data_IF_669215754994
#
_entry.id   IF_669215754994
#
_cell.length_a   1.000
_cell.length_b   1.000
_cell.length_c   1.000
_cell.angle_alpha   90.00
_cell.angle_beta   90.00
_cell.angle_gamma   90.00
#
_symmetry.space_group_name_H-M   'P 1'
#
loop_
_entity.id
_entity.type
_entity.pdbx_description
1 polymer ?
#
# COMPACT_ATOMS: atom_id res chain seq x y z
N UNK A 1 4.98 -22.75 -4.14
CA UNK A 1 4.25 -21.80 -2.63
C UNK A 1 2.81 -20.92 -3.49
N UNK A 2 2.28 -20.97 -2.78
CA UNK A 2 0.78 -20.25 -3.03
C UNK A 2 0.41 -20.30 -2.18
N UNK A 3 0.12 -19.92 -1.37
CA UNK A 3 -0.01 -19.71 0.24
C UNK A 3 -0.63 -18.30 0.79
N UNK A 4 -1.32 -17.98 1.33
CA UNK A 4 -1.69 -16.81 2.37
C UNK A 4 -2.22 -17.36 3.67
N UNK A 5 -1.50 -17.01 4.67
CA UNK A 5 -1.42 -17.41 6.18
C UNK A 5 -2.32 -16.52 7.00
N UNK A 6 -2.97 -17.60 7.78
CA UNK A 6 -3.80 -15.97 8.61
C UNK A 6 -3.13 -16.21 9.86
N UNK A 7 -1.81 -14.74 9.88
CA UNK A 7 -0.88 -14.93 10.48
C UNK A 7 -0.49 -13.16 10.42
N UNK A 8 -0.20 -12.73 11.78
CA UNK A 8 0.71 -11.52 11.93
C UNK A 8 1.75 -11.79 11.13
N UNK A 9 2.06 -11.03 10.17
CA UNK A 9 3.24 -11.25 9.54
C UNK A 9 4.60 -11.23 10.04
N UNK A 10 4.75 -10.23 11.18
CA UNK A 10 5.60 -10.00 12.18
C UNK A 10 6.03 -11.32 12.86
N UNK A 11 5.66 -12.23 12.62
CA UNK A 11 5.90 -14.07 13.11
C UNK A 11 5.81 -14.95 12.45
N UNK A 12 5.07 -14.31 10.85
CA UNK A 12 5.60 -15.50 9.91
C UNK A 12 6.40 -15.37 9.07
N UNK A 13 7.20 -14.08 9.06
CA UNK A 13 8.19 -13.58 8.12
C UNK A 13 9.54 -14.35 8.72
N UNK A 14 9.69 -14.56 9.91
CA UNK A 14 10.33 -15.62 10.90
C UNK A 14 10.79 -16.64 10.34
N UNK A 15 9.57 -17.60 9.27
CA UNK A 15 9.47 -18.63 9.24
C UNK A 15 9.91 -18.88 7.97
N UNK A 16 10.54 -17.65 7.26
CA UNK A 16 10.45 -17.99 5.56
C UNK A 16 12.34 -18.10 5.48
N UNK A 17 12.77 -18.65 4.93
CA UNK A 17 14.43 -18.42 4.49
C UNK A 17 15.33 -17.45 3.95
N UNK A 18 16.37 -17.39 4.48
CA UNK A 18 16.98 -15.96 3.87
C UNK A 18 17.30 -15.70 2.50
N UNK A 19 17.08 -15.04 1.79
CA UNK A 19 17.58 -14.66 0.81
C UNK A 19 16.80 -15.76 -0.59
N UNK A 20 14.98 -15.67 -0.16
CA UNK A 20 14.31 -16.57 -0.76
C UNK A 20 13.28 -16.30 -1.73
N UNK A 21 13.05 -14.96 -1.32
CA UNK A 21 12.07 -14.11 -2.30
C UNK A 21 12.21 -13.29 -3.04
N UNK A 22 12.09 -13.08 -4.60
CA UNK A 22 12.04 -12.26 -5.77
C UNK A 22 11.93 -10.96 -5.46
N UNK A 23 10.74 -10.66 -4.81
CA UNK A 23 9.88 -9.01 -4.72
C UNK A 23 9.12 -9.43 -3.88
N UNK A 24 8.93 -8.06 -3.11
CA UNK A 24 7.71 -7.55 -2.18
C UNK A 24 7.09 -6.96 -2.61
N UNK A 25 5.64 -6.52 -2.45
CA UNK A 25 4.84 -5.32 -3.30
C UNK A 25 3.27 -5.46 -2.67
N UNK A 26 3.14 -4.60 -1.68
CA UNK A 26 2.76 -4.48 -0.45
C UNK A 26 2.35 -3.22 -0.39
N UNK A 27 1.09 -3.55 1.02
CA UNK A 27 -0.19 -2.12 0.68
C UNK A 27 -0.38 -1.75 2.11
N UNK A 28 0.78 -1.66 3.30
CA UNK A 28 0.33 -1.66 4.70
C UNK A 28 -0.69 -0.70 5.34
N UNK A 29 -0.95 -1.04 6.46
CA UNK A 29 -2.01 0.35 6.55
C UNK A 29 -1.21 1.50 6.56
N UNK A 30 -1.85 2.72 6.14
CA UNK A 30 -1.55 4.19 6.08
C UNK A 30 -1.64 4.55 7.77
N UNK A 31 -1.09 5.25 7.71
CA UNK A 31 -0.26 6.20 9.31
C UNK A 31 -2.09 6.95 9.44
N UNK A 32 -2.73 7.38 8.54
CA UNK A 32 -4.66 7.92 8.82
C UNK A 32 -5.18 7.35 10.11
N UNK A 33 -4.52 5.84 10.14
CA UNK A 33 -5.76 5.26 11.19
C UNK A 33 -4.63 5.35 12.82
N UNK A 34 -3.82 5.52 12.64
CA UNK A 34 -2.24 5.79 13.86
C UNK A 34 -2.38 6.75 14.65
N UNK A 35 -3.50 7.84 14.09
CA UNK A 35 -3.72 8.78 14.90
C UNK A 35 -4.68 9.06 16.13
N UNK A 36 -4.49 8.35 17.42
CA UNK A 36 -5.19 8.24 18.52
C UNK A 36 -5.71 6.78 19.07
N UNK A 37 -5.28 5.60 17.84
CA UNK A 37 -6.21 3.84 17.93
C UNK A 37 -4.94 3.27 18.34
N UNK A 38 -5.10 2.36 18.85
CA UNK A 38 -3.73 1.11 19.28
C UNK A 38 -4.32 0.28 17.82
N UNK A 39 -3.72 -0.17 16.99
CA UNK A 39 -3.77 -1.46 16.59
C UNK A 39 -4.45 -2.48 16.98
N UNK A 40 -5.08 -3.04 17.63
CA UNK A 40 -5.68 -4.02 18.44
C UNK A 40 -7.25 -4.73 17.11
N UNK A 41 -6.92 -6.25 17.35
CA UNK A 41 -8.04 -6.78 16.65
C UNK A 41 -9.29 -6.44 17.25
N UNK A 42 -9.66 -6.16 18.19
CA UNK A 42 -10.89 -5.48 18.65
C UNK A 42 -11.47 -4.13 18.37
N UNK A 43 -10.48 -3.34 17.69
CA UNK A 43 -10.94 -2.26 17.15
C UNK A 43 -10.90 -2.46 15.55
N UNK A 44 -10.17 -3.27 14.86
CA UNK A 44 -10.20 -3.48 13.54
C UNK A 44 -12.02 -4.25 13.67
N UNK A 45 -12.32 -5.04 14.29
CA UNK A 45 -13.51 -6.05 14.01
C UNK A 45 -14.46 -5.17 14.05
N UNK A 46 -14.28 -3.99 15.35
CA UNK A 46 -15.64 -2.82 15.69
C UNK A 46 -15.15 -2.14 14.02
N UNK A 47 -14.79 -1.88 13.53
CA UNK A 47 -14.76 -1.02 12.63
C UNK A 47 -15.26 -1.37 11.10
N UNK A 48 -15.23 -3.30 11.32
CA UNK A 48 -15.54 -3.97 9.97
C UNK A 48 -17.10 -4.09 10.87
N UNK A 49 -17.78 -4.32 11.51
CA UNK A 49 -18.89 -4.21 11.76
C UNK A 49 -19.59 -2.72 11.59
N UNK A 50 -19.10 -1.63 11.83
CA UNK A 50 -19.18 -0.22 11.47
C UNK A 50 -19.95 -0.31 9.75
N UNK A 51 -18.90 -0.77 9.21
CA UNK A 51 -18.75 -1.05 7.34
C UNK A 51 -19.71 -1.61 7.12
N UNK A 52 -19.91 -2.58 7.51
CA UNK A 52 -20.87 -3.85 7.39
C UNK A 52 -22.68 -3.28 6.89
N UNK A 53 -22.28 -2.45 8.90
CA UNK A 53 -23.96 -2.06 9.05
C UNK A 53 -24.36 -0.57 8.55
N UNK A 54 -23.43 -0.03 7.68
CA UNK A 54 -23.64 1.24 6.70
C UNK A 54 -24.12 1.38 5.74
N UNK A 55 -25.62 1.62 5.32
CA UNK A 55 -25.89 1.89 3.65
C UNK A 55 -24.98 2.65 3.01
N UNK A 56 -23.75 3.49 3.48
CA UNK A 56 -23.35 4.19 2.33
C UNK A 56 -21.98 4.07 2.71
N UNK A 57 -21.06 3.54 1.93
CA UNK A 57 -19.30 3.87 1.76
C UNK A 57 -18.94 5.51 2.25
N UNK A 58 -19.77 5.99 1.91
CA UNK A 58 -18.91 7.53 2.20
C UNK A 58 -19.04 8.04 3.85
N UNK A 59 -20.26 7.71 4.34
CA UNK A 59 -20.86 8.20 6.40
C UNK A 59 -19.45 7.82 6.45
N UNK A 60 -18.73 6.90 7.18
CA UNK A 60 -18.07 6.49 8.12
C UNK A 60 -16.23 6.03 7.80
N UNK A 61 -15.84 6.84 6.79
CA UNK A 61 -14.47 7.32 6.86
C UNK A 61 -14.02 7.90 7.87
N UNK A 62 -13.41 7.21 9.01
CA UNK A 62 -13.38 8.29 10.40
C UNK A 62 -12.14 9.66 9.47
N UNK A 63 -12.57 10.18 9.93
CA UNK A 63 -11.42 11.77 9.48
C UNK A 63 -10.94 11.93 10.83
N UNK A 64 -9.92 11.35 10.47
CA UNK A 64 -8.84 12.20 11.93
C UNK A 64 -8.72 13.17 12.44
N UNK A 65 -9.13 13.08 13.57
CA UNK A 65 -9.59 15.06 14.37
C UNK A 65 -8.81 15.64 13.82
N UNK A 66 -7.50 15.47 13.08
CA UNK A 66 -6.67 16.50 12.93
C UNK A 66 -6.85 16.77 11.53
N UNK A 67 -7.86 16.50 10.61
CA UNK A 67 -8.52 17.24 9.23
C UNK A 67 -9.15 18.14 9.26
N UNK A 68 -10.14 18.03 10.36
CA UNK A 68 -11.63 18.76 10.77
C UNK A 68 -11.62 20.11 10.91
N UNK A 69 -10.29 20.73 10.87
CA UNK A 69 -9.92 22.14 11.13
C UNK A 69 -10.12 22.71 12.57
N UNK A 70 -10.31 21.78 13.63
CA UNK A 70 -10.00 22.36 15.11
C UNK A 70 -8.68 22.60 15.42
N UNK A 71 -8.67 23.84 16.51
CA UNK A 71 -7.30 24.34 16.32
C UNK A 71 -6.34 23.39 17.28
N UNK A 72 -5.02 23.40 16.36
CA UNK A 72 -4.04 22.65 17.09
C UNK A 72 -2.99 23.27 18.26
N UNK A 73 -3.68 22.33 19.43
CA UNK A 73 -2.58 22.65 20.31
C UNK A 73 -1.03 21.97 20.65
N UNK A 74 -0.54 22.30 21.84
CA UNK A 74 0.93 21.68 21.74
C UNK A 74 0.70 19.68 21.77
N UNK A 75 -0.51 19.85 22.58
CA UNK A 75 -0.39 18.44 22.89
C UNK A 75 -0.90 17.72 21.55
N UNK A 76 -1.63 18.15 20.56
CA UNK A 76 -1.97 17.63 19.21
C UNK A 76 -0.71 17.02 18.71
N UNK A 77 -0.08 18.43 18.62
CA UNK A 77 1.40 18.24 18.12
C UNK A 77 2.34 16.99 18.35
N UNK A 78 2.23 17.32 19.95
CA UNK A 78 3.26 15.97 20.58
C UNK A 78 3.15 14.32 20.11
N UNK A 79 1.68 14.23 20.80
CA UNK A 79 0.78 13.25 19.94
C UNK A 79 1.16 12.80 18.36
N UNK A 80 1.32 14.09 17.47
CA UNK A 80 1.66 13.72 16.29
C UNK A 80 2.65 12.99 16.18
N UNK A 81 3.87 13.52 16.39
CA UNK A 81 5.08 13.19 16.08
C UNK A 81 5.36 11.82 16.69
N UNK A 82 4.78 11.74 18.13
CA UNK A 82 4.94 10.17 18.45
C UNK A 82 4.31 9.11 17.79
N UNK A 83 3.30 9.71 17.23
CA UNK A 83 2.22 8.98 16.45
C UNK A 83 3.38 8.48 14.61
N UNK A 84 4.06 9.32 14.31
CA UNK A 84 4.64 9.28 13.22
C UNK A 84 5.76 8.69 13.22
N UNK A 85 6.53 8.80 14.84
CA UNK A 85 7.61 8.11 15.27
C UNK A 85 7.09 6.62 15.45
N UNK A 86 5.71 5.80 16.39
CA UNK A 86 5.65 4.97 16.16
C UNK A 86 5.07 4.65 14.36
N UNK A 87 4.67 4.90 14.07
CA UNK A 87 4.50 4.19 12.54
C UNK A 87 5.49 3.98 11.83
N UNK A 88 7.02 5.20 12.36
CA UNK A 88 8.58 4.63 11.24
C UNK A 88 9.01 3.25 12.01
N UNK A 89 8.60 2.98 13.36
CA UNK A 89 9.55 2.47 14.13
C UNK A 89 8.64 0.86 14.03
N UNK A 90 7.57 0.74 13.59
CA UNK A 90 6.88 -0.44 13.36
C UNK A 90 7.43 -0.60 11.72
N UNK A 91 6.89 0.01 10.70
CA UNK A 91 7.37 -0.03 9.42
C UNK A 91 8.72 -0.62 9.31
N UNK A 92 9.77 -0.32 9.81
CA UNK A 92 11.39 -0.17 10.16
C UNK A 92 11.13 -2.06 10.82
N UNK A 93 10.58 -2.28 11.54
CA UNK A 93 10.50 -3.85 12.19
C UNK A 93 9.98 -5.02 11.30
N UNK A 94 9.13 -4.86 10.76
CA UNK A 94 8.44 -5.46 9.34
C UNK A 94 9.52 -5.43 8.31
N UNK A 95 9.73 -4.09 8.09
CA UNK A 95 10.69 -3.72 7.31
C UNK A 95 11.89 -4.51 6.77
N UNK A 96 12.55 -4.80 8.56
CA UNK A 96 14.12 -5.75 8.85
C UNK A 96 13.83 -7.21 8.14
N UNK A 97 12.30 -7.58 8.69
CA UNK A 97 11.96 -8.86 8.61
C UNK A 97 11.79 -9.46 7.23
N UNK A 98 11.62 -8.15 5.99
CA UNK A 98 11.60 -8.17 4.49
C UNK A 98 12.88 -8.40 4.27
N UNK A 99 13.63 -7.97 4.35
CA UNK A 99 14.67 -7.21 4.00
C UNK A 99 15.63 -8.65 4.41
N UNK A 100 15.33 -9.17 5.07
CA UNK A 100 16.36 -10.63 5.51
C UNK A 100 15.55 -11.90 4.74
N UNK A 101 14.38 -12.25 4.12
CA UNK A 101 13.67 -13.09 3.17
C UNK A 101 14.37 -12.71 1.67
N UNK A 102 14.17 -11.58 1.26
CA UNK A 102 14.60 -10.68 0.46
C UNK A 102 16.13 -11.16 -0.27
N UNK A 103 16.18 -11.82 -1.72
CA UNK A 103 17.37 -11.82 -2.24
C UNK A 103 18.26 -10.57 -2.44
N UNK A 104 19.36 -10.69 -2.55
CA UNK A 104 20.17 -9.58 -3.11
C UNK A 104 19.78 -8.91 -4.28
N UNK A 105 19.91 -7.47 -4.23
CA UNK A 105 19.56 -7.20 -5.44
C UNK A 105 17.63 -6.72 -5.64
N UNK A 106 16.90 -7.72 -5.18
CA UNK A 106 15.85 -7.63 -4.83
C UNK A 106 14.69 -6.48 -4.58
N UNK A 107 13.49 -6.20 -4.97
CA UNK A 107 13.41 -5.19 -4.99
C UNK A 107 12.04 -4.80 -3.40
N UNK A 108 11.47 -4.21 -3.05
CA UNK A 108 10.33 -3.58 -2.36
C UNK A 108 9.71 -2.62 -2.47
N UNK A 109 8.17 -2.91 -3.08
CA UNK A 109 7.55 -1.86 -3.64
C UNK A 109 6.25 -1.98 -2.41
N UNK A 110 6.23 -0.43 -2.01
CA UNK A 110 5.61 -0.24 -1.11
C UNK A 110 4.40 0.83 -1.12
N UNK A 111 2.98 0.24 -1.29
CA UNK A 111 1.85 1.54 -1.65
C UNK A 111 1.95 2.70 0.07
N UNK A 112 1.72 3.63 -0.60
CA UNK A 112 0.90 4.61 0.80
C UNK A 112 0.43 5.92 -0.20
N UNK A 113 0.40 6.75 1.29
CA UNK A 113 -0.49 7.79 0.72
C UNK A 113 0.70 8.98 0.85
N UNK A 114 0.55 9.69 -0.39
CA UNK A 114 1.65 11.29 -0.82
C UNK A 114 1.26 11.85 0.24
N UNK A 115 1.03 11.93 1.64
CA UNK A 115 1.28 12.70 3.32
C UNK A 115 2.40 11.81 3.92
N UNK A 116 2.54 10.02 3.47
CA UNK A 116 2.73 9.52 4.90
C UNK A 116 4.26 8.66 3.99
N UNK A 117 4.08 8.77 2.95
CA UNK A 117 5.04 8.06 1.93
C UNK A 117 6.54 8.52 2.23
N UNK A 118 6.65 9.45 2.45
CA UNK A 118 8.24 10.18 3.25
C UNK A 118 8.77 8.95 4.54
N UNK A 119 8.11 8.91 5.96
CA UNK A 119 7.97 8.10 6.31
C UNK A 119 8.16 6.62 6.70
N UNK A 120 7.70 6.08 5.65
CA UNK A 120 7.48 4.68 4.98
C UNK A 120 9.22 4.84 4.19
N UNK A 121 9.33 5.41 3.18
CA UNK A 121 10.41 5.31 2.66
C UNK A 121 12.20 5.38 3.92
N UNK A 122 12.15 6.35 4.35
CA UNK A 122 13.02 6.69 5.50
C UNK A 122 13.11 5.16 6.82
N UNK A 123 11.54 4.66 6.93
CA UNK A 123 12.07 3.74 7.85
C UNK A 123 12.23 2.01 7.15
N UNK A 124 12.15 1.93 5.72
CA UNK A 124 12.50 1.19 5.09
C UNK A 124 14.34 1.40 5.26
N UNK A 125 14.76 2.36 4.82
CA UNK A 125 16.11 2.71 4.62
C UNK A 125 16.64 2.41 5.93
N UNK A 126 16.34 2.69 7.01
CA UNK A 126 16.82 2.36 8.55
C UNK A 126 16.79 0.45 8.61
N UNK A 127 15.74 -0.40 7.83
CA UNK A 127 16.15 -1.37 8.02
C UNK A 127 17.02 -1.83 7.20
N UNK A 128 17.68 -1.42 6.17
CA UNK A 128 18.80 -1.78 5.26
C UNK A 128 18.61 -1.39 3.80
N UNK A 129 17.22 -1.36 3.35
CA UNK A 129 17.09 -0.69 1.74
C UNK A 129 17.88 0.02 1.42
N UNK A 130 17.62 0.67 0.39
CA UNK A 130 18.15 2.58 -0.41
C UNK A 130 17.29 2.26 -1.37
N UNK A 131 16.96 4.18 -1.58
CA UNK A 131 15.80 4.48 -2.41
C UNK A 131 16.04 4.47 -3.84
N UNK A 132 15.30 3.83 -4.48
CA UNK A 132 15.25 4.07 -5.76
C UNK A 132 14.58 5.56 -6.50
N UNK A 133 13.38 4.76 -6.05
CA UNK A 133 12.36 6.18 -6.90
C UNK A 133 11.03 5.96 -5.99
N UNK A 134 9.78 6.86 -6.47
CA UNK A 134 8.45 7.18 -5.90
C UNK A 134 7.99 6.84 -7.19
N UNK A 135 7.29 5.79 -7.65
CA UNK A 135 5.91 5.69 -8.84
C UNK A 135 5.13 5.95 -8.45
N UNK A 136 4.49 6.55 -9.42
CA UNK A 136 3.60 7.58 -9.18
C UNK A 136 2.28 6.73 -9.62
N UNK A 137 1.27 6.36 -8.73
CA UNK A 137 -0.54 5.40 -9.37
C UNK A 137 -1.35 6.97 -9.73
N UNK A 138 -1.51 7.00 -10.88
CA UNK A 138 -2.27 8.32 -10.81
C UNK A 138 -3.88 7.67 -10.92
N UNK A 139 -4.74 8.14 -10.65
CA UNK A 139 -5.92 7.40 -10.89
C UNK A 139 -6.79 8.52 -11.33
N UNK A 140 -7.81 7.93 -12.13
CA UNK A 140 -9.00 8.30 -12.91
C UNK A 140 -10.02 8.94 -12.24
N UNK A 141 -9.57 9.07 -10.95
CA UNK A 141 -11.40 10.11 -9.83
C UNK A 141 -10.70 10.21 -8.87
N UNK A 142 -10.62 10.99 -8.46
CA UNK A 142 -10.40 11.16 -6.69
C UNK A 142 -11.64 12.06 -6.11
N UNK A 143 -12.05 12.04 -5.55
CA UNK A 143 -13.02 12.83 -4.33
C UNK A 143 -12.79 13.75 -3.54
N UNK A 144 -13.11 15.28 -3.49
CA UNK A 144 -12.24 16.46 -2.25
C UNK A 144 -12.64 15.89 -1.11
N UNK A 145 -12.04 15.71 -0.53
CA UNK A 145 -12.16 15.57 0.91
C UNK A 145 -11.91 16.76 2.37
N UNK A 146 -11.68 18.18 1.22
CA UNK A 146 -11.56 19.13 1.81
C UNK A 146 -12.72 20.58 1.81
N UNK A 147 -12.88 21.47 2.78
CA UNK A 147 -13.83 21.97 3.03
C UNK A 147 -13.98 23.17 2.15
N UNK A 148 -15.35 23.13 1.78
CA UNK A 148 -15.03 24.60 0.65
C UNK A 148 -15.10 25.76 1.74
N UNK A 149 -14.69 26.71 1.97
CA UNK A 149 -14.34 27.65 2.67
C UNK A 149 -15.83 29.13 2.90
N UNK A 150 -15.97 29.08 1.43
CA UNK A 150 -17.35 30.01 1.27
C UNK A 150 -18.12 29.43 1.53
N UNK A 151 -18.64 28.17 1.21
CA UNK A 151 -19.66 27.96 2.08
C UNK A 151 -19.96 27.31 3.34
N UNK A 152 -18.75 27.27 3.78
CA UNK A 152 -18.86 27.10 5.57
C UNK A 152 -19.29 28.47 6.14
N UNK A 153 -18.09 29.56 5.63
CA UNK A 153 -18.29 30.69 6.02
C UNK A 153 -19.78 31.27 6.11
N UNK A 154 -20.47 30.79 4.78
CA UNK A 154 -21.81 31.16 4.88
C UNK A 154 -23.10 30.92 5.11
N UNK A 155 -22.68 29.60 6.18
CA UNK A 155 -23.27 29.04 6.26
C UNK A 155 -23.25 29.52 8.16
N UNK A 156 -22.04 30.23 8.62
CA UNK A 156 -21.78 30.71 9.70
C UNK A 156 -21.82 31.40 9.78
N UNK A 157 -23.01 32.76 9.13
CA UNK A 157 -23.45 33.99 8.46
C UNK A 157 -22.52 35.01 8.89
N UNK A 158 -20.73 34.71 7.85
CA UNK A 158 -19.89 35.55 7.74
C UNK A 158 -20.16 36.50 6.48
N UNK A 159 -20.25 37.67 6.71
CA UNK A 159 -20.52 38.75 5.90
C UNK A 159 -19.58 38.66 4.52
N UNK A 160 -18.35 38.46 4.22
CA UNK A 160 -17.38 38.80 3.47
C UNK A 160 -17.03 37.03 2.64
N UNK A 161 -18.42 36.19 2.75
CA UNK A 161 -17.79 34.95 2.84
C UNK A 161 -17.80 34.69 1.13
N UNK A 162 -18.12 35.46 0.17
CA UNK A 162 -17.96 35.37 -1.16
C UNK A 162 -16.73 36.04 -1.26
N UNK A 163 -15.92 36.19 -1.08
CA UNK A 163 -13.83 36.58 -1.27
C UNK A 163 -13.23 35.07 -1.05
N UNK A 164 -14.04 34.15 -0.69
CA UNK A 164 -13.69 32.81 -0.54
C UNK A 164 -13.88 31.92 -1.07
N UNK A 165 -14.95 32.62 -2.61
CA UNK A 165 -14.89 31.39 -3.51
C UNK A 165 -13.85 30.72 -4.21
N UNK A 166 -14.24 29.52 -4.26
CA UNK A 166 -12.73 28.90 -4.92
C UNK A 166 -11.79 28.17 -4.18
N UNK A 167 -11.66 28.67 -2.77
CA UNK A 167 -10.74 28.71 -1.35
C UNK A 167 -11.27 27.00 -1.05
N UNK A 168 -10.72 25.85 -0.87
CA UNK A 168 -10.63 25.00 -0.27
C UNK A 168 -9.62 24.45 0.38
N UNK A 169 -9.53 23.76 1.68
CA UNK A 169 -8.65 23.05 2.67
C UNK A 169 -7.71 22.21 2.35
N UNK A 170 -8.06 21.27 0.98
CA UNK A 170 -7.12 20.69 0.18
C UNK A 170 -7.39 20.02 -1.07
N UNK A 171 -6.24 20.05 -1.76
CA UNK A 171 -6.37 19.60 -3.02
C UNK A 171 -7.11 18.18 -3.29
N UNK A 172 -7.74 18.03 -4.70
CA UNK A 172 -8.42 16.54 -4.91
C UNK A 172 -6.96 15.77 -5.21
N UNK A 173 -7.43 14.50 -4.13
CA UNK A 173 -6.30 13.39 -4.49
C UNK A 173 -6.60 13.01 -5.50
N UNK A 174 -5.38 12.92 -6.39
CA UNK A 174 -4.99 11.86 -7.79
C UNK A 174 -4.30 10.80 -7.90
N UNK A 175 -3.76 10.38 -7.20
CA UNK A 175 -2.22 9.47 -7.20
C UNK A 175 -2.06 9.09 -5.53
N UNK A 176 -1.53 7.75 -5.90
CA UNK A 176 -1.33 7.18 -4.66
C UNK A 176 0.03 7.21 -4.76
N UNK A 177 1.56 7.17 -3.81
CA UNK A 177 2.82 7.06 -4.03
C UNK A 177 3.06 5.38 -3.58
N UNK A 178 3.70 4.90 -4.52
CA UNK A 178 4.47 3.44 -4.47
C UNK A 178 5.99 3.76 -3.74
N UNK A 179 6.39 3.55 -2.79
CA UNK A 179 8.41 3.59 -2.68
C UNK A 179 8.83 2.28 -3.01
N UNK A 180 9.69 2.78 -4.03
CA UNK A 180 10.77 1.69 -4.59
C UNK A 180 11.83 1.85 -3.90
N UNK A 181 12.08 0.39 -3.03
CA UNK A 181 13.61 0.55 -2.74
C UNK A 181 13.96 -0.82 -3.04
N UNK A 182 15.49 -1.16 -2.73
CA UNK A 182 16.44 -2.35 -3.26
C UNK A 182 17.22 -2.74 -2.27
N UNK A 183 16.83 -3.78 -2.14
CA UNK A 183 18.06 -4.65 -0.96
C UNK A 183 19.26 -4.26 -1.89
N UNK A 184 20.39 -4.29 -1.02
CA UNK A 184 21.79 -4.00 -2.00
C UNK A 184 22.10 -5.12 -2.73
N UNK A 185 22.74 -4.80 -4.11
CA UNK A 185 22.99 -5.71 -4.86
C UNK A 185 24.17 -6.65 -3.65
N UNK A 186 24.66 -7.86 -4.15
CA UNK A 186 25.85 -9.30 -4.54
C UNK A 186 27.05 -8.41 -5.10
N UNK A 187 27.90 -7.53 -4.91
CA UNK A 187 29.17 -6.56 -5.86
C UNK A 187 28.52 -5.66 -6.43
N UNK A 188 27.74 -6.58 -7.98
CA UNK A 188 27.19 -5.37 -9.25
C UNK A 188 25.97 -6.12 -9.64
N UNK A 189 25.39 -5.67 -10.88
CA UNK A 189 24.59 -5.83 -11.26
C UNK A 189 24.18 -7.10 -12.28
N UNK A 190 25.32 -7.37 -13.00
CA UNK A 190 25.72 -8.86 -13.16
C UNK A 190 25.91 -10.08 -12.82
N UNK A 191 26.44 -9.60 -11.46
CA UNK A 191 27.06 -10.92 -11.04
C UNK A 191 25.77 -11.29 -9.92
N UNK A 192 24.64 -10.07 -9.35
CA UNK A 192 23.61 -10.30 -8.82
C UNK A 192 22.74 -11.21 -9.72
N UNK A 193 22.63 -10.79 -10.77
CA UNK A 193 21.51 -11.27 -11.87
C UNK A 193 21.99 -12.71 -12.03
N UNK A 194 23.09 -12.86 -12.37
CA UNK A 194 23.67 -14.30 -12.62
C UNK A 194 23.30 -15.29 -11.39
N UNK A 195 23.59 -14.62 -10.23
CA UNK A 195 23.37 -16.12 -8.99
C UNK A 195 21.77 -15.41 -8.44
N UNK A 196 20.83 -14.31 -8.88
CA UNK A 196 20.23 -14.46 -7.65
C UNK A 196 18.67 -13.98 -8.64
N UNK A 197 18.76 -14.14 -10.08
CA UNK A 197 17.66 -13.47 -10.99
C UNK A 197 17.23 -12.18 -11.09
N UNK A 198 17.15 -11.38 -10.21
CA UNK A 198 16.74 -10.42 -9.65
C UNK A 198 17.87 -9.01 -9.87
N UNK A 199 17.34 -7.95 -9.51
CA UNK A 199 18.08 -6.74 -9.32
C UNK A 199 18.27 -5.40 -10.06
N UNK A 200 17.60 -6.09 -11.51
CA UNK A 200 17.31 -4.88 -12.01
C UNK A 200 15.76 -4.41 -12.88
N UNK A 201 15.26 -3.32 -13.43
CA UNK A 201 14.16 -2.97 -13.70
C UNK A 201 13.48 -3.50 -15.27
N UNK A 202 12.71 -4.04 -15.47
CA UNK A 202 12.34 -4.32 -16.56
C UNK A 202 11.65 -2.49 -17.79
N UNK A 203 12.23 -1.90 -17.61
CA UNK A 203 11.96 -0.21 -17.90
C UNK A 203 11.51 -0.05 -19.85
N UNK A 204 11.82 -1.51 -20.40
CA UNK A 204 10.95 -1.10 -21.64
C UNK A 204 9.77 -1.09 -22.11
N UNK A 205 9.64 0.41 -23.08
CA UNK A 205 8.25 0.76 -23.20
C UNK A 205 7.90 -0.15 -24.60
N UNK A 206 6.52 0.23 -25.19
CA UNK A 206 6.29 -0.15 -26.39
C UNK A 206 6.51 0.30 -27.27
N UNK A 207 7.38 1.35 -27.59
CA UNK A 207 7.98 2.21 -28.30
C UNK A 207 9.85 2.04 -28.41
N UNK A 208 10.64 1.36 -28.02
CA UNK A 208 11.68 1.22 -27.15
C UNK A 208 12.36 2.06 -26.47
N UNK A 209 11.81 2.68 -25.80
CA UNK A 209 12.31 3.61 -24.68
C UNK A 209 12.21 3.27 -23.58
N UNK A 210 12.40 3.51 -22.25
CA UNK A 210 12.32 3.80 -21.13
C UNK A 210 10.91 3.90 -20.61
N UNK A 211 10.20 2.99 -19.59
CA UNK A 211 9.11 3.53 -18.93
C UNK A 211 9.27 4.41 -18.04
N UNK A 212 8.26 5.00 -18.08
CA UNK A 212 7.55 6.02 -17.10
C UNK A 212 7.64 5.85 -15.64
N UNK A 213 8.08 6.60 -14.65
CA UNK A 213 7.71 6.31 -13.08
C UNK A 213 6.14 7.01 -13.00
N UNK A 214 5.31 7.27 -13.91
CA UNK A 214 4.08 7.64 -13.75
C UNK A 214 3.40 7.02 -14.47
N UNK A 215 2.55 5.88 -13.66
CA UNK A 215 1.69 4.82 -14.00
C UNK A 215 0.12 4.95 -14.49
N UNK A 216 -0.81 5.60 -15.02
CA UNK A 216 -1.79 6.17 -15.13
C UNK A 216 -2.65 5.24 -16.51
N UNK A 217 -3.84 5.71 -16.91
CA UNK A 217 -5.21 4.71 -17.44
C UNK A 217 -4.67 3.17 -16.94
N UNK A 218 -4.75 3.22 -15.74
CA UNK A 218 -4.84 1.85 -14.93
C UNK A 218 -6.38 1.19 -14.93
N UNK A 219 -6.98 0.62 -15.71
CA UNK A 219 -8.54 -0.54 -15.56
C UNK A 219 -8.66 -1.08 -13.73
N UNK A 220 -9.63 -0.48 -13.65
CA UNK A 220 -10.41 -0.96 -12.54
C UNK A 220 -10.62 -2.19 -12.41
N UNK A 221 -10.60 -2.68 -11.34
CA UNK A 221 -11.03 -4.30 -11.53
C UNK A 221 -12.72 -4.30 -11.92
N UNK A 222 -13.78 -5.27 -12.12
CA UNK A 222 -14.95 -5.41 -11.89
C UNK A 222 -15.06 -5.08 -10.48
N UNK A 223 -16.36 -4.78 -9.77
CA UNK A 223 -16.68 -4.90 -8.86
C UNK A 223 -17.13 -6.46 -8.26
N UNK A 224 -16.55 -6.66 -7.01
CA UNK A 224 -16.80 -8.01 -6.58
C UNK A 224 -17.88 -7.64 -5.62
N UNK A 225 -19.05 -8.18 -5.91
CA UNK A 225 -20.35 -7.85 -4.57
C UNK A 225 -20.03 -8.15 -3.28
N UNK A 226 -18.73 -9.52 -3.03
CA UNK A 226 -18.56 -10.29 -2.05
C UNK A 226 -17.22 -8.98 -1.76
N UNK A 227 -16.69 -8.80 -2.25
CA UNK A 227 -15.58 -8.18 -2.04
C UNK A 227 -15.42 -6.58 -0.60
N UNK A 228 -16.26 -6.51 0.20
CA UNK A 228 -16.08 -5.64 1.12
C UNK A 228 -14.86 -4.99 1.59
N UNK A 229 -13.80 -5.16 1.15
CA UNK A 229 -12.35 -4.84 1.11
C UNK A 229 -12.43 -3.35 0.79
N UNK A 230 -11.77 -2.34 2.02
CA UNK A 230 -12.20 -0.83 1.75
C UNK A 230 -11.63 -0.13 0.35
N UNK A 231 -10.35 -0.86 -0.27
CA UNK A 231 -8.63 0.16 -0.64
C UNK A 231 -7.96 -1.35 -1.22
N UNK A 232 -9.30 -1.78 -2.03
CA UNK A 232 -8.35 -2.70 -3.64
C UNK A 232 -7.98 -2.12 -4.69
N UNK A 233 -6.41 -2.95 -4.43
CA UNK A 233 -5.68 -1.97 -5.81
C UNK A 233 -5.70 -2.68 -6.44
N UNK A 234 -5.42 -2.24 -8.16
CA UNK A 234 -6.18 -2.73 -9.52
C UNK A 234 -5.35 -4.03 -9.65
N UNK A 235 -5.66 -5.11 -9.97
CA UNK A 235 -5.22 -6.30 -10.51
C UNK A 235 -4.09 -6.01 -11.60
N UNK A 236 -4.38 -5.45 -12.51
CA UNK A 236 -3.80 -5.10 -13.83
C UNK A 236 -2.94 -4.24 -13.08
N UNK A 237 -2.48 -3.28 -12.14
CA UNK A 237 -1.27 -2.52 -11.64
C UNK A 237 -0.37 -3.02 -10.95
N UNK A 238 -0.87 -4.24 -9.69
CA UNK A 238 -0.02 -5.06 -9.16
C UNK A 238 0.80 -6.06 -10.36
N UNK A 239 0.07 -6.43 -11.47
CA UNK A 239 0.71 -7.14 -12.47
C UNK A 239 1.57 -6.08 -13.16
N UNK A 240 1.49 -4.84 -13.54
CA UNK A 240 2.57 -4.07 -14.21
C UNK A 240 3.88 -3.98 -13.04
N UNK A 241 3.73 -4.07 -11.56
CA UNK A 241 4.71 -3.95 -10.86
C UNK A 241 5.65 -5.22 -10.65
N UNK A 242 4.92 -6.35 -10.63
CA UNK A 242 5.50 -7.42 -10.44
C UNK A 242 6.39 -7.46 -12.25
N UNK A 243 5.49 -7.50 -13.29
CA UNK A 243 6.75 -7.83 -14.43
C UNK A 243 7.94 -6.43 -14.62
N UNK A 244 7.91 -5.53 -14.09
CA UNK A 244 8.61 -3.97 -13.87
C UNK A 244 10.21 -5.15 -13.25
N UNK A 245 9.67 -5.65 -11.95
CA UNK A 245 10.47 -6.20 -10.84
C UNK A 245 10.72 -7.41 -11.06
N UNK A 246 10.71 -8.86 -11.65
CA UNK A 246 11.02 -10.33 -11.48
C UNK A 246 10.88 -10.38 -13.20
N UNK A 247 11.36 -11.31 -13.51
CA UNK A 247 11.29 -12.49 -15.24
C UNK A 247 10.03 -13.38 -14.35
N UNK A 248 9.03 -13.55 -15.32
CA UNK A 248 7.91 -14.11 -15.36
C UNK A 248 8.41 -15.56 -15.52
N UNK A 249 8.83 -16.29 -14.34
CA UNK A 249 9.14 -17.63 -14.21
C UNK A 249 8.60 -18.14 -13.38
N UNK A 250 8.41 -19.57 -13.63
CA UNK A 250 7.32 -20.05 -12.65
C UNK A 250 7.38 -20.38 -11.09
N UNK A 251 9.43 -20.45 -10.95
CA UNK A 251 9.59 -20.21 -9.72
C UNK A 251 10.19 -18.83 -8.49
N UNK A 252 9.50 -18.01 -9.53
CA UNK A 252 9.73 -16.98 -8.97
C UNK A 252 8.81 -16.32 -7.99
N UNK A 253 8.96 -15.94 -6.65
CA UNK A 253 7.80 -15.51 -5.44
C UNK A 253 7.52 -14.06 -5.08
N UNK A 254 6.54 -14.01 -5.18
CA UNK A 254 6.29 -12.52 -4.88
C UNK A 254 5.79 -12.40 -3.21
N UNK A 255 6.18 -11.76 -2.53
CA UNK A 255 5.82 -11.68 -1.01
C UNK A 255 4.78 -10.52 -0.71
N UNK A 256 3.88 -10.62 0.00
CA UNK A 256 2.96 -9.58 0.19
C UNK A 256 2.69 -9.77 1.97
N UNK A 257 3.11 -8.85 2.79
CA UNK A 257 2.87 -9.28 4.34
C UNK A 257 1.58 -8.41 4.75
N UNK A 258 0.88 -8.14 3.89
CA UNK A 258 -0.65 -7.38 4.04
C UNK A 258 -1.69 -7.21 3.08
N UNK A 259 -1.74 -8.78 2.84
CA UNK A 259 -2.14 -9.30 1.37
C UNK A 259 -3.94 -9.12 1.22
N UNK A 260 -3.91 -8.45 2.15
CA UNK A 260 -5.74 -7.91 2.57
C UNK A 260 -7.07 -8.94 1.68
N UNK A 261 -7.47 -8.53 0.44
CA UNK A 261 -8.37 -9.39 -0.30
C UNK A 261 -7.38 -9.88 -1.72
N UNK A 262 -5.79 -10.33 -1.54
CA UNK A 262 -5.38 -10.90 -2.38
C UNK A 262 -5.37 -10.75 -3.67
N UNK A 263 -5.29 -9.46 -3.91
CA UNK A 263 -4.85 -9.23 -5.21
C UNK A 263 -3.58 -9.28 -5.83
N UNK A 264 -2.70 -8.94 -4.97
CA UNK A 264 -1.50 -9.50 -5.07
C UNK A 264 -0.66 -10.97 -5.72
N UNK A 265 -1.73 -11.92 -4.92
CA UNK A 265 -2.23 -13.32 -5.29
C UNK A 265 -2.47 -13.67 -6.32
N UNK A 266 -3.38 -12.97 -6.83
CA UNK A 266 -4.42 -12.67 -8.10
C UNK A 266 -3.73 -12.62 -9.16
N UNK A 267 -2.71 -11.46 -9.25
CA UNK A 267 -1.88 -10.53 -10.05
C UNK A 267 -0.59 -11.69 -10.27
N UNK A 268 -0.01 -12.08 -9.05
CA UNK A 268 1.30 -13.33 -9.67
C UNK A 268 0.38 -14.87 -10.29
N UNK A 269 -0.64 -15.22 -9.71
CA UNK A 269 -1.28 -16.36 -10.46
C UNK A 269 -1.52 -16.20 -12.07
N UNK A 270 -2.18 -14.89 -12.45
CA UNK A 270 -2.14 -15.05 -13.73
C UNK A 270 -1.20 -14.29 -14.57
N UNK A 271 0.56 -14.34 -13.79
CA UNK A 271 1.24 -13.57 -14.27
C UNK A 271 1.99 -15.53 -14.48
N UNK A 272 1.61 -16.52 -13.61
CA UNK A 272 2.24 -17.61 -13.63
C UNK A 272 3.48 -17.95 -12.60
N UNK A 273 3.58 -16.52 -12.12
CA UNK A 273 4.55 -16.56 -10.67
C UNK A 273 3.61 -17.49 -9.44
N UNK A 274 4.90 -17.44 -8.56
CA UNK A 274 4.04 -18.20 -7.10
C UNK A 274 3.86 -16.95 -5.98
N UNK A 275 3.48 -17.06 -4.83
CA UNK A 275 2.91 -15.94 -3.93
C UNK A 275 2.56 -16.85 -2.58
N UNK A 276 3.80 -15.86 -1.92
CA UNK A 276 3.34 -16.06 -0.30
C UNK A 276 2.91 -14.37 -0.03
N UNK A 277 2.09 -15.00 1.40
CA UNK A 277 1.15 -13.53 1.66
C UNK A 277 0.77 -13.94 3.37
N UNK A 278 0.53 -12.65 3.76
CA UNK A 278 0.07 -12.49 5.21
C UNK A 278 -1.37 -11.98 5.61
N UNK A 279 -2.22 -12.50 6.38
CA UNK A 279 -3.26 -11.42 6.39
C UNK A 279 -4.19 -11.80 7.92
N UNK A 280 -3.48 -10.70 8.87
CA UNK A 280 -4.31 -11.03 10.35
C UNK A 280 -5.82 -11.30 10.08
N UNK A 281 -6.76 -10.65 9.31
CA UNK A 281 -7.88 -10.76 9.66
C UNK A 281 -8.43 -12.02 8.72
N UNK A 282 -9.49 -13.12 9.33
CA UNK A 282 -9.67 -14.33 8.86
C UNK A 282 -10.31 -14.10 7.44
N UNK A 283 -11.46 -12.97 7.89
CA UNK A 283 -12.43 -12.46 6.45
C UNK A 283 -11.63 -12.12 5.27
N UNK A 284 -10.92 -11.51 5.88
CA UNK A 284 -10.26 -10.82 4.13
C UNK A 284 -9.37 -11.81 3.79
N UNK A 285 -8.72 -12.62 4.65
CA UNK A 285 -8.36 -13.89 4.05
C UNK A 285 -9.24 -15.04 3.28
N UNK A 286 -10.36 -14.93 4.04
CA UNK A 286 -11.56 -15.45 3.20
C UNK A 286 -11.93 -14.87 1.83
N UNK A 287 -11.93 -14.10 1.51
CA UNK A 287 -11.85 -12.96 0.38
C UNK A 287 -11.25 -13.12 -0.51
N UNK A 288 -10.02 -13.22 0.24
CA UNK A 288 -8.67 -13.69 -1.23
C UNK A 288 -8.64 -14.89 -1.66
N UNK A 289 -9.19 -15.89 -0.25
CA UNK A 289 -9.12 -17.75 -1.01
C UNK A 289 -10.43 -17.65 -2.10
N UNK A 290 -11.71 -16.98 -1.69
CA UNK A 290 -12.62 -17.28 -2.61
C UNK A 290 -12.57 -16.49 -3.92
N UNK A 291 -12.06 -15.19 -4.11
CA UNK A 291 -11.71 -14.05 -5.53
C UNK A 291 -10.08 -15.58 -6.16
N UNK A 292 -9.58 -16.18 -5.56
CA UNK A 292 -8.61 -17.23 -6.16
C UNK A 292 -9.01 -18.43 -6.54
N UNK A 293 -9.94 -19.12 -5.67
CA UNK A 293 -10.95 -19.53 -6.29
C UNK A 293 -11.54 -19.59 -7.97
N UNK A 294 -12.41 -18.67 -7.66
CA UNK A 294 -13.11 -17.87 -9.21
C UNK A 294 -12.09 -17.72 -9.89
N UNK A 295 -11.10 -17.54 -10.17
CA UNK A 295 -10.15 -17.42 -11.25
C UNK A 295 -9.84 -18.53 -11.16
N UNK A 296 -9.28 -19.50 -10.87
CA UNK A 296 -9.01 -21.27 -11.13
C UNK A 296 -10.25 -22.09 -11.72
N UNK A 297 -11.18 -21.17 -11.42
CA UNK A 297 -12.78 -21.87 -12.18
C UNK A 297 -12.78 -21.46 -14.34
N UNK A 298 -11.90 -20.38 -13.83
CA UNK A 298 -12.36 -19.71 -15.59
C UNK A 298 -11.56 -20.47 -16.14
#
# INVERSE_FOLDING_TARGET
MNIIYNKDCMNGLDEIDENSIDVCITDPPYNYEFIGHKWDFEEIQRRIGRVQNSSTLVKHIPYGSGLAGGVRNTKWYEKNAKNVNDYRDWTQKWGEKVYRVLKPGAYILVFNSSRTIAHVQVALEQAGFYARDIIVWKKNAGIPKGINLAKKLKKDGYKDADKWEGWHSCFRNEWEAIALLQKPLEENYPTTVKKWGVGVLRTVNGAGGFKSNVFENIARDEKQDFNMHCTVKPTSLIKQLIELTVPLEKDRIVLDPFMGSGTTAIAALELGVKYLGYEIVPEYKKIAEDRIAKLKKK
#
